data_IF_318059680106
#
_entry.id   IF_318059680106
#
_cell.length_a   1.000
_cell.length_b   1.000
_cell.length_c   1.000
_cell.angle_alpha   90.00
_cell.angle_beta   90.00
_cell.angle_gamma   90.00
#
_symmetry.space_group_name_H-M   'P 1'
#
loop_
_entity.id
_entity.type
_entity.pdbx_description
1 polymer ?
#
# COMPACT_ATOMS: atom_id res chain seq x y z
N UNK A 1 -10.78 33.69 3.38
CA UNK A 1 -10.64 32.12 3.01
C UNK A 1 -9.42 31.70 2.34
N UNK A 2 -8.65 32.12 1.70
CA UNK A 2 -7.24 31.66 1.15
C UNK A 2 -6.24 30.78 2.22
N UNK A 3 -6.14 31.79 3.70
CA UNK A 3 -5.43 31.55 4.58
C UNK A 3 -5.54 30.19 5.02
N UNK A 4 -6.83 29.79 5.57
CA UNK A 4 -7.81 28.72 6.12
C UNK A 4 -7.51 27.47 5.05
N UNK A 5 -7.49 27.65 3.81
CA UNK A 5 -7.57 26.93 2.71
C UNK A 5 -6.22 26.22 2.32
N UNK A 6 -5.38 27.16 2.74
CA UNK A 6 -3.60 26.81 2.72
C UNK A 6 -3.10 26.26 4.35
N UNK A 7 -4.02 26.44 4.73
CA UNK A 7 -3.22 25.75 5.76
C UNK A 7 -4.26 24.33 6.04
N UNK A 8 -5.35 24.18 5.53
CA UNK A 8 -6.33 23.10 5.43
C UNK A 8 -5.26 21.81 4.58
N UNK A 9 -4.78 22.51 3.55
CA UNK A 9 -4.28 21.83 2.02
C UNK A 9 -2.64 21.23 2.72
N UNK A 10 -2.04 22.19 3.40
CA UNK A 10 -0.80 21.64 4.19
C UNK A 10 -0.95 20.23 4.85
N UNK A 11 -2.30 20.43 5.28
CA UNK A 11 -2.41 19.38 7.26
C UNK A 11 -2.49 18.55 5.89
N UNK A 12 -3.57 18.27 4.90
CA UNK A 12 -3.83 17.46 3.96
C UNK A 12 -2.98 16.40 3.41
N UNK A 13 -1.57 17.40 2.82
CA UNK A 13 -0.53 16.84 2.51
C UNK A 13 0.27 16.16 3.04
N UNK A 14 0.48 16.59 4.17
CA UNK A 14 1.40 15.77 5.62
C UNK A 14 0.87 14.60 6.45
N UNK A 15 -0.35 14.20 6.00
CA UNK A 15 -1.15 13.55 6.55
C UNK A 15 -0.95 12.07 5.86
N UNK A 16 -0.88 12.33 4.06
CA UNK A 16 -0.27 10.89 4.00
C UNK A 16 1.11 10.20 4.75
N UNK A 17 1.82 11.13 4.51
CA UNK A 17 3.20 10.68 5.55
C UNK A 17 3.39 10.39 6.69
N UNK A 18 2.06 10.74 7.83
CA UNK A 18 1.75 10.67 8.96
C UNK A 18 1.47 9.01 8.83
N UNK A 19 0.16 8.62 7.83
CA UNK A 19 0.01 7.32 8.53
C UNK A 19 0.77 6.25 7.56
N UNK A 20 1.91 6.76 6.39
CA UNK A 20 2.53 5.82 6.28
C UNK A 20 3.61 5.22 6.86
N UNK A 21 3.97 6.86 7.87
CA UNK A 21 5.55 6.18 8.95
C UNK A 21 4.53 5.68 10.08
N UNK A 22 3.10 5.62 10.33
CA UNK A 22 2.31 4.92 11.38
C UNK A 22 2.07 3.59 11.10
N UNK A 23 1.98 3.14 9.74
CA UNK A 23 1.26 1.86 8.97
C UNK A 23 2.54 0.93 8.85
N UNK A 24 3.55 1.44 8.87
CA UNK A 24 5.00 1.12 8.05
C UNK A 24 5.77 0.26 9.59
N UNK A 25 5.12 0.20 11.02
CA UNK A 25 5.30 -0.51 11.23
C UNK A 25 4.89 -1.97 11.73
N UNK A 26 3.49 -1.53 11.47
CA UNK A 26 3.07 -3.25 10.91
C UNK A 26 3.54 -4.52 10.10
N UNK A 27 3.76 -4.06 8.78
CA UNK A 27 4.95 -4.37 8.40
C UNK A 27 6.45 -5.07 8.95
N UNK A 28 6.26 -6.69 9.46
CA UNK A 28 7.42 -6.94 10.09
C UNK A 28 8.18 -7.48 9.23
N UNK A 29 9.68 -7.64 9.48
CA UNK A 29 10.82 -8.14 8.77
C UNK A 29 10.61 -9.97 8.17
N UNK A 30 10.51 -10.20 6.99
CA UNK A 30 10.18 -11.96 6.72
C UNK A 30 8.72 -11.98 6.43
N UNK A 31 8.05 -10.88 6.11
CA UNK A 31 6.38 -10.90 6.26
C UNK A 31 6.17 -10.95 4.64
N UNK A 32 5.06 -11.74 4.46
CA UNK A 32 4.28 -11.94 3.44
C UNK A 32 2.90 -11.03 3.34
N UNK A 33 3.19 -9.85 2.70
CA UNK A 33 1.69 -8.46 2.29
C UNK A 33 0.98 -8.89 1.51
N UNK A 34 -0.56 -8.61 1.39
CA UNK A 34 -1.20 -8.42 0.28
C UNK A 34 -1.88 -7.16 0.54
N UNK A 35 -2.08 -6.61 -0.44
CA UNK A 35 -2.48 -5.57 -1.31
C UNK A 35 -3.30 -5.41 -2.14
N UNK A 36 -4.68 -4.76 -2.21
CA UNK A 36 -5.30 -5.18 -3.10
C UNK A 36 -5.56 -3.26 -4.40
N UNK A 37 -5.32 -3.85 -5.59
CA UNK A 37 -5.76 -2.47 -6.26
C UNK A 37 -3.98 -1.34 -6.28
N UNK A 38 -4.16 -0.74 -6.77
CA UNK A 38 -3.29 0.95 -6.29
C UNK A 38 -3.93 1.89 -5.42
N UNK A 39 -3.15 1.88 -4.14
CA UNK A 39 -3.30 2.23 -3.39
C UNK A 39 -2.01 3.58 -2.61
N UNK A 40 -1.93 4.63 -3.21
CA UNK A 40 -1.06 5.77 -2.86
C UNK A 40 -0.47 6.02 -1.38
N UNK A 41 -1.20 5.90 -0.92
CA UNK A 41 -1.16 5.75 0.81
C UNK A 41 -0.43 4.42 1.00
N UNK A 42 -0.65 3.32 0.73
CA UNK A 42 -0.07 1.93 0.79
C UNK A 42 1.14 1.94 0.01
N UNK A 43 1.09 2.67 -1.13
CA UNK A 43 2.59 2.33 -1.34
C UNK A 43 4.01 3.17 -0.54
N UNK A 44 3.33 4.39 -0.18
CA UNK A 44 4.26 5.09 0.70
C UNK A 44 4.39 3.93 1.70
N UNK A 45 3.86 3.69 2.83
CA UNK A 45 3.65 2.30 3.28
C UNK A 45 5.28 1.28 3.35
N UNK A 46 4.83 1.20 2.41
CA UNK A 46 5.82 0.03 1.49
C UNK A 46 7.22 0.56 1.59
N UNK A 47 7.28 1.68 1.41
CA UNK A 47 8.66 2.83 0.51
C UNK A 47 8.93 3.03 2.11
N UNK A 48 8.16 3.19 3.34
CA UNK A 48 8.76 3.53 4.24
C UNK A 48 9.57 2.77 5.10
N UNK A 49 8.61 1.47 5.43
CA UNK A 49 8.90 -0.46 5.43
C UNK A 49 10.20 -0.62 4.97
N UNK A 50 10.22 -0.24 3.57
CA UNK A 50 11.57 -0.48 2.69
C UNK A 50 12.73 0.44 3.21
N UNK A 51 12.81 1.53 3.79
CA UNK A 51 13.21 2.40 4.13
C UNK A 51 14.25 2.18 5.02
N UNK A 52 13.03 1.47 6.19
CA UNK A 52 13.51 1.22 7.55
C UNK A 52 14.19 -0.21 7.49
N UNK A 53 14.39 -0.32 6.64
CA UNK A 53 15.61 -1.83 6.43
C UNK A 53 14.91 -3.23 6.59
N UNK A 54 13.52 -2.96 6.08
CA UNK A 54 12.23 -4.44 6.56
C UNK A 54 12.18 -5.35 5.11
N UNK A 55 12.62 -6.18 4.86
CA UNK A 55 12.25 -7.23 4.15
C UNK A 55 11.13 -7.86 4.10
N UNK A 56 10.39 -8.20 2.57
CA UNK A 56 8.95 -8.34 2.84
C UNK A 56 8.16 -8.85 1.36
N UNK A 57 7.47 -9.35 1.13
CA UNK A 57 7.13 -9.82 -0.17
C UNK A 57 5.13 -9.61 -0.34
N UNK A 58 5.39 -8.37 -1.56
CA UNK A 58 3.62 -8.02 -2.00
C UNK A 58 3.11 -9.13 -2.66
N UNK A 59 2.28 -9.36 -2.72
CA UNK A 59 0.97 -9.98 -3.41
C UNK A 59 0.05 -9.04 -3.73
N UNK A 60 0.10 -8.72 -4.62
CA UNK A 60 -0.92 -7.36 -5.35
C UNK A 60 -1.90 -8.40 -6.74
N UNK A 61 -3.18 -7.89 -6.02
CA UNK A 61 -3.89 -8.17 -7.07
C UNK A 61 -4.18 -7.36 -8.73
N UNK A 62 -4.62 -8.39 -9.58
CA UNK A 62 -4.52 -7.42 -10.79
C UNK A 62 -5.39 -6.54 -11.02
N UNK A 63 -6.60 -6.22 -9.74
CA UNK A 63 -7.68 -5.41 -10.10
C UNK A 63 -8.85 -5.62 -11.33
N UNK A 64 -9.29 -5.88 -11.69
CA UNK A 64 -10.04 -6.00 -12.55
C UNK A 64 -11.36 -4.88 -12.93
N UNK A 65 -11.52 -3.82 -13.59
CA UNK A 65 -11.18 -3.78 -15.05
C UNK A 65 -10.24 -3.67 -15.36
N UNK A 66 -9.56 -2.19 -14.78
CA UNK A 66 -8.50 -1.27 -15.36
C UNK A 66 -7.03 -1.81 -14.75
N UNK A 67 -7.04 -2.85 -14.28
CA UNK A 67 -5.56 -3.85 -14.13
C UNK A 67 -4.50 -3.01 -13.12
N UNK A 68 -5.27 -1.54 -11.95
CA UNK A 68 -4.48 -0.72 -11.17
C UNK A 68 -3.46 -1.51 -10.35
N UNK A 69 -3.62 -2.89 -10.05
CA UNK A 69 -2.71 -3.65 -9.40
C UNK A 69 -1.41 -3.58 -10.34
N UNK A 70 -1.45 -3.97 -11.64
CA UNK A 70 -0.20 -3.99 -12.09
C UNK A 70 0.90 -2.58 -12.56
N UNK A 71 -0.02 -1.54 -12.13
CA UNK A 71 1.02 0.01 -12.13
C UNK A 71 1.60 -0.57 -10.52
N UNK A 72 0.86 -0.95 -9.53
CA UNK A 72 1.44 -1.06 -8.36
C UNK A 72 2.46 -1.89 -8.35
N UNK A 73 2.75 -3.11 -8.91
CA UNK A 73 3.37 -3.77 -8.99
C UNK A 73 4.91 -3.04 -9.92
N UNK A 74 4.47 -2.25 -10.82
CA UNK A 74 5.77 -1.89 -11.21
C UNK A 74 6.43 -0.83 -10.78
N UNK A 75 5.40 0.16 -9.81
CA UNK A 75 5.81 1.10 -9.24
C UNK A 75 6.70 0.05 -7.78
N UNK A 76 6.61 -0.51 -7.21
CA UNK A 76 7.21 -2.09 -6.37
C UNK A 76 9.01 -2.31 -6.90
N UNK A 77 8.61 -2.42 -8.08
CA UNK A 77 9.61 -3.17 -8.67
C UNK A 77 10.51 -2.25 -9.09
N UNK A 78 10.47 -1.31 -9.42
CA UNK A 78 11.04 0.63 -9.75
C UNK A 78 12.00 0.61 -8.03
N UNK A 79 11.25 0.13 -7.01
CA UNK A 79 12.02 0.43 -6.02
C UNK A 79 13.13 -0.79 -5.34
N UNK A 80 12.68 -1.83 -6.01
CA UNK A 80 13.24 -3.20 -5.73
C UNK A 80 12.71 -4.03 -4.54
N UNK A 81 11.36 -3.35 -4.03
CA UNK A 81 10.63 -4.55 -3.27
C UNK A 81 10.08 -5.36 -4.21
N UNK A 82 10.19 -6.92 -3.90
CA UNK A 82 9.77 -8.04 -4.11
C UNK A 82 8.33 -8.12 -4.31
N UNK A 83 7.60 -7.89 -5.48
CA UNK A 83 6.18 -8.44 -5.41
C UNK A 83 5.42 -9.24 -6.52
N UNK A 84 4.35 -9.61 -5.84
CA UNK A 84 4.06 -10.89 -7.15
C UNK A 84 2.21 -10.56 -7.60
N UNK A 85 1.76 -10.45 -8.95
CA UNK A 85 0.52 -9.84 -8.99
C UNK A 85 -0.09 -11.15 -9.16
N UNK A 86 -1.37 -11.45 -8.27
CA UNK A 86 -2.31 -12.47 -8.68
C UNK A 86 -3.49 -12.14 -9.44
N UNK A 87 -3.95 -13.18 -9.61
CA UNK A 87 -5.85 -13.10 -9.96
C UNK A 87 -6.88 -12.52 -8.95
N UNK A 88 -7.29 -11.67 -9.24
CA UNK A 88 -8.33 -11.29 -8.30
C UNK A 88 -9.46 -12.68 -7.99
N UNK A 89 -9.49 -13.63 -8.50
CA UNK A 89 -10.14 -14.73 -7.59
C UNK A 89 -9.40 -15.79 -7.12
N UNK A 90 -7.75 -15.66 -7.55
CA UNK A 90 -7.00 -16.05 -6.45
C UNK A 90 -6.35 -15.48 -5.43
N UNK A 91 -7.02 -14.50 -4.63
CA UNK A 91 -7.32 -14.05 -3.14
C UNK A 91 -7.65 -15.35 -2.14
N UNK A 92 -8.62 -15.63 -2.11
CA UNK A 92 -9.02 -17.20 -0.86
C UNK A 92 -7.59 -18.20 -1.10
N UNK A 93 -6.67 -18.76 -2.31
CA UNK A 93 -6.15 -19.31 -2.41
C UNK A 93 -4.53 -18.97 -1.65
N UNK A 94 -4.49 -17.69 -1.67
CA UNK A 94 -2.97 -17.19 -1.20
C UNK A 94 -3.18 -16.86 0.39
N UNK A 95 -4.50 -16.47 0.67
CA UNK A 95 -5.11 -15.58 2.17
C UNK A 95 -4.45 -16.63 3.34
N UNK A 96 -4.56 -17.79 3.20
CA UNK A 96 -3.17 -18.60 4.14
C UNK A 96 -2.49 -18.71 4.43
N UNK A 97 -1.40 -17.63 3.64
CA UNK A 97 0.18 -17.62 3.23
C UNK A 97 0.36 -16.28 3.56
N UNK A 98 -0.40 -15.52 3.85
CA UNK A 98 -0.28 -14.21 4.16
C UNK A 98 -0.36 -13.68 5.73
N UNK A 99 0.48 -12.72 5.95
CA UNK A 99 0.88 -12.51 7.10
C UNK A 99 0.01 -11.21 7.46
N UNK A 100 -0.25 -10.02 6.98
CA UNK A 100 -1.27 -9.38 6.77
C UNK A 100 -2.21 -8.96 5.51
N UNK A 101 -2.98 -8.09 5.90
CA UNK A 101 -3.41 -7.67 4.53
C UNK A 101 -3.21 -6.32 5.18
N UNK A 102 -2.95 -5.44 3.93
CA UNK A 102 -3.13 -3.72 3.86
C UNK A 102 -3.60 -3.35 2.69
N UNK A 103 -5.04 -2.43 3.09
CA UNK A 103 -5.42 -2.19 1.31
C UNK A 103 -5.71 -0.46 2.00
N UNK A 104 -6.48 0.20 0.21
CA UNK A 104 -6.24 1.32 0.50
C UNK A 104 -8.21 1.50 1.10
N UNK A 105 -8.35 3.17 1.55
CA UNK A 105 -9.54 3.34 1.29
C UNK A 105 -9.76 4.88 0.60
N UNK A 106 -10.93 4.82 -0.13
CA UNK A 106 -11.23 5.66 -1.07
C UNK A 106 -12.28 6.85 -0.16
N UNK A 107 -13.35 6.00 1.06
CA UNK A 107 -14.40 6.83 1.88
C UNK A 107 -14.55 5.67 3.15
N UNK A 108 -14.49 6.63 4.05
CA UNK A 108 -14.76 5.85 5.60
C UNK A 108 -15.94 6.77 5.94
N UNK A 109 -17.20 5.66 6.20
CA UNK A 109 -18.39 6.08 6.14
C UNK A 109 -18.60 5.92 8.13
N UNK A 110 -19.41 6.50 9.01
CA UNK A 110 -19.76 6.51 10.13
C UNK A 110 -20.31 5.11 10.46
#
# INVERSE_FOLDING_TARGET
>A
MLHRGEVFLNKLKEARGKVAKLGSSFIVDGSKVLTHSKSRVVFETFKEASKANKRFHVFVTNSSPDSSGEEMAEELRKIKIPCTVILDSAIGYVMEQMDIVMIGAEGVVE
#
